data_IF_360686797614
#
_entry.id   IF_360686797614
#
_cell.length_a   1.000
_cell.length_b   1.000
_cell.length_c   1.000
_cell.angle_alpha   90.00
_cell.angle_beta   90.00
_cell.angle_gamma   90.00
#
_symmetry.space_group_name_H-M   'P 1'
#
loop_
_entity.id
_entity.type
_entity.pdbx_description
1 polymer ?
#
# COMPACT_ATOMS: atom_id res chain seq x y z
N UNK A 1 -1.74 1.21 3.41
CA UNK A 1 -2.30 1.09 2.39
C UNK A 1 -3.18 -0.36 2.14
N UNK A 2 -4.44 -0.33 2.10
CA UNK A 2 -4.93 -1.86 1.52
C UNK A 2 -5.43 -1.60 0.06
N UNK A 3 -5.02 -2.43 -1.01
CA UNK A 3 -5.18 -2.34 -2.36
C UNK A 3 -5.90 -4.20 -2.40
N UNK A 4 -6.93 -3.39 -3.59
CA UNK A 4 -7.75 -4.63 -4.72
C UNK A 4 -8.42 -4.25 -5.59
N UNK A 5 -7.71 -5.09 -6.49
CA UNK A 5 -8.31 -4.50 -8.00
C UNK A 5 -8.43 -3.06 -8.16
N UNK A 6 -9.34 -1.87 -8.41
CA UNK A 6 -9.06 -0.64 -8.42
C UNK A 6 -9.60 0.31 -7.40
N UNK A 7 -9.91 -0.56 -5.99
CA UNK A 7 -9.54 0.24 -4.83
C UNK A 7 -8.83 0.06 -3.89
N UNK A 8 -8.66 1.21 -3.62
CA UNK A 8 -7.76 1.68 -2.07
C UNK A 8 -7.99 2.15 -0.87
N UNK A 9 -7.32 1.41 0.40
CA UNK A 9 -8.02 1.86 1.49
C UNK A 9 -6.68 2.68 2.14
N UNK A 10 -7.28 3.91 2.65
CA UNK A 10 -5.85 4.31 3.43
C UNK A 10 -6.43 4.42 4.93
N UNK A 11 -5.96 3.55 5.81
CA UNK A 11 -5.96 3.39 6.91
C UNK A 11 -4.67 2.99 8.16
N UNK A 12 -4.76 3.63 8.91
CA UNK A 12 -3.79 3.65 9.74
C UNK A 12 -4.47 2.65 11.40
N UNK A 13 -2.94 1.70 12.02
CA UNK A 13 -3.53 1.27 13.13
C UNK A 13 -1.52 1.13 13.79
N UNK A 14 -1.80 0.61 14.78
CA UNK A 14 -0.63 0.01 15.64
C UNK A 14 0.24 -1.13 15.09
N UNK A 15 1.33 -0.63 14.79
CA UNK A 15 2.05 -1.95 15.03
C UNK A 15 2.45 -3.02 15.45
N UNK A 16 1.77 -2.88 16.74
CA UNK A 16 1.43 -4.13 17.52
C UNK A 16 0.38 -4.84 17.80
N UNK A 17 -0.95 -4.01 16.78
CA UNK A 17 -1.98 -5.03 16.41
C UNK A 17 -1.48 -5.97 15.41
N UNK A 18 -2.43 -7.19 15.56
CA UNK A 18 -2.57 -8.44 14.84
C UNK A 18 -3.03 -8.31 13.78
N UNK A 19 -2.47 -8.84 12.39
CA UNK A 19 -3.39 -9.39 11.19
C UNK A 19 -4.75 -9.56 11.44
N UNK A 20 -5.23 -10.12 11.81
CA UNK A 20 -6.95 -10.62 12.84
C UNK A 20 -7.47 -9.16 13.42
N UNK A 21 -7.11 -8.39 13.65
CA UNK A 21 -7.28 -7.20 13.90
C UNK A 21 -7.27 -5.96 12.92
N UNK A 22 -6.64 -6.25 11.91
CA UNK A 22 -6.21 -5.30 10.69
C UNK A 22 -8.04 -5.93 9.96
N UNK A 23 -8.07 -6.87 9.69
CA UNK A 23 -9.20 -7.40 8.69
C UNK A 23 -10.30 -7.73 9.54
N UNK A 24 -10.66 -6.78 10.64
CA UNK A 24 -12.26 -6.62 11.36
C UNK A 24 -12.11 -5.06 11.28
N UNK A 25 -10.85 -4.49 11.13
CA UNK A 25 -11.03 -2.93 10.66
C UNK A 25 -11.86 -2.67 9.03
N UNK A 26 -11.04 -3.76 8.26
CA UNK A 26 -11.59 -4.11 6.75
C UNK A 26 -12.58 -4.17 6.63
N UNK A 27 -13.22 -5.30 7.58
CA UNK A 27 -14.62 -5.62 7.61
C UNK A 27 -15.67 -4.38 7.90
N UNK A 28 -15.20 -3.56 8.85
CA UNK A 28 -16.04 -2.49 9.47
C UNK A 28 -16.45 -1.38 8.10
N UNK A 29 -15.17 -1.48 6.87
CA UNK A 29 -15.63 -0.86 5.73
C UNK A 29 -16.37 -1.64 4.59
N UNK A 30 -15.74 -2.68 4.37
CA UNK A 30 -16.45 -3.80 3.43
C UNK A 30 -17.42 -5.07 3.46
N UNK A 31 -17.68 -5.06 4.47
CA UNK A 31 -18.55 -5.50 5.39
C UNK A 31 -17.98 -7.10 5.28
N UNK A 32 -17.25 -7.40 5.31
CA UNK A 32 -16.68 -8.99 4.19
C UNK A 32 -15.99 -9.35 5.72
N UNK A 33 -16.30 -10.22 6.02
CA UNK A 33 -16.00 -11.61 7.42
C UNK A 33 -14.60 -11.68 7.40
N UNK A 34 -13.60 -11.29 8.54
CA UNK A 34 -12.23 -11.48 8.13
C UNK A 34 -12.06 -13.03 8.18
N UNK A 35 -12.39 -14.05 7.84
CA UNK A 35 -12.22 -15.57 7.66
C UNK A 35 -12.46 -15.94 5.69
N UNK A 36 -12.87 -14.36 5.42
CA UNK A 36 -13.35 -14.41 3.92
C UNK A 36 -12.39 -13.67 3.37
N UNK A 37 -11.18 -12.83 4.44
CA UNK A 37 -10.33 -12.04 3.47
C UNK A 37 -9.04 -12.69 3.72
N UNK A 38 -7.97 -12.70 2.64
CA UNK A 38 -6.77 -12.54 2.45
C UNK A 38 -5.61 -11.79 2.43
N UNK A 39 -4.54 -11.25 3.26
CA UNK A 39 -4.03 -10.25 3.34
C UNK A 39 -2.64 -10.81 3.12
N UNK A 40 -2.00 -9.69 2.34
CA UNK A 40 -0.69 -9.77 1.25
C UNK A 40 0.31 -8.63 1.87
N UNK A 41 1.29 -8.85 2.50
CA UNK A 41 2.45 -8.00 2.35
C UNK A 41 2.71 -7.73 0.76
N UNK A 42 3.27 -6.34 0.14
CA UNK A 42 3.55 -6.13 -1.23
C UNK A 42 5.39 -5.92 -1.35
N UNK A 43 5.84 -6.02 -2.17
CA UNK A 43 7.13 -5.31 -2.11
C UNK A 43 6.86 -5.10 -3.33
N UNK A 44 7.22 -3.63 -3.36
CA UNK A 44 7.62 -3.22 -4.84
C UNK A 44 9.26 -2.97 -4.82
N UNK A 45 9.38 -3.63 -6.29
CA UNK A 45 11.07 -3.60 -6.42
C UNK A 45 10.65 -2.96 -8.60
N UNK A 46 11.97 -1.92 -8.46
CA UNK A 46 11.92 -1.59 -9.72
C UNK A 46 11.80 -2.80 -11.09
N UNK A 47 11.94 -4.04 -10.36
CA UNK A 47 12.50 -5.13 -11.45
C UNK A 47 11.04 -6.09 -12.08
N UNK A 48 10.10 -5.53 -11.70
CA UNK A 48 8.63 -6.14 -12.18
C UNK A 48 8.16 -7.26 -11.75
N UNK A 49 9.05 -8.16 -10.64
CA UNK A 49 8.01 -8.77 -10.40
C UNK A 49 7.78 -8.41 -8.67
N UNK A 50 5.99 -8.06 -8.96
CA UNK A 50 6.03 -7.72 -7.35
C UNK A 50 5.71 -9.17 -6.70
N UNK A 51 6.92 -8.95 -5.30
CA UNK A 51 6.80 -10.24 -4.35
C UNK A 51 5.47 -9.93 -3.31
N UNK A 52 5.04 -10.69 -3.32
CA UNK A 52 4.34 -11.00 -1.81
C UNK A 52 4.06 -12.11 -1.12
N UNK A 53 4.04 -11.76 -0.13
CA UNK A 53 3.86 -12.81 1.43
C UNK A 53 2.45 -12.82 2.37
N UNK A 54 1.68 -13.72 2.08
CA UNK A 54 0.63 -13.78 2.75
C UNK A 54 0.85 -13.96 4.30
N UNK A 55 0.01 -12.98 5.41
CA UNK A 55 -0.17 -12.51 6.27
C UNK A 55 -0.70 -13.52 6.74
N UNK A 56 -0.64 -13.51 8.41
CA UNK A 56 -1.29 -14.99 9.25
C UNK A 56 -1.77 -14.24 10.10
N UNK A 57 -3.19 -14.54 10.70
CA UNK A 57 -4.05 -13.82 11.31
C UNK A 57 -3.04 -13.49 12.94
N UNK A 58 -2.66 -14.57 13.37
CA UNK A 58 -2.27 -14.18 14.81
C UNK A 58 -1.17 -13.70 14.96
N UNK A 59 -0.25 -13.04 14.09
CA UNK A 59 1.44 -12.54 13.80
C UNK A 59 0.92 -11.05 14.15
N UNK A 60 1.83 -10.28 14.24
CA UNK A 60 1.69 -8.75 14.50
C UNK A 60 2.24 -8.05 13.15
N UNK A 61 1.95 -7.02 12.70
CA UNK A 61 2.25 -6.38 12.19
C UNK A 61 3.64 -6.03 11.90
N UNK A 62 4.45 -5.49 13.05
CA UNK A 62 5.61 -5.37 13.57
C UNK A 62 6.73 -6.51 12.97
N UNK A 63 6.38 -7.81 13.50
CA UNK A 63 6.82 -9.24 12.62
C UNK A 63 6.85 -9.04 11.14
N UNK A 64 5.75 -8.40 10.83
CA UNK A 64 5.99 -8.21 9.28
C UNK A 64 7.10 -6.86 9.04
N UNK A 65 6.98 -6.35 9.59
CA UNK A 65 8.42 -5.27 9.01
C UNK A 65 7.31 -3.92 9.26
N UNK A 66 6.11 -3.61 9.25
CA UNK A 66 5.18 -2.91 9.40
C UNK A 66 5.19 -1.57 10.15
N UNK A 67 6.03 -0.71 10.42
CA UNK A 67 5.96 -0.11 11.92
C UNK A 67 6.56 1.51 11.05
N UNK A 68 6.32 2.46 11.71
CA UNK A 68 6.32 3.62 11.63
C UNK A 68 6.85 4.25 10.45
N UNK A 69 8.52 3.85 10.98
CA UNK A 69 9.27 4.16 9.72
C UNK A 69 9.69 3.30 9.05
N UNK A 70 8.75 2.50 8.48
CA UNK A 70 8.57 1.54 7.00
C UNK A 70 7.54 1.98 6.18
N UNK A 71 6.39 1.96 6.99
CA UNK A 71 4.82 2.87 6.86
C UNK A 71 4.62 4.19 7.10
N UNK A 72 5.34 4.82 6.77
CA UNK A 72 4.87 6.57 6.85
C UNK A 72 3.89 7.06 5.83
N UNK A 73 2.93 7.44 6.45
CA UNK A 73 2.33 8.59 6.04
C UNK A 73 2.32 8.93 4.73
N UNK A 74 3.33 9.21 4.50
CA UNK A 74 3.74 9.75 3.19
C UNK A 74 4.24 8.89 1.85
N UNK A 75 4.61 7.82 2.45
CA UNK A 75 5.17 6.43 1.71
C UNK A 75 4.46 5.20 2.85
N UNK A 76 2.56 5.09 2.44
CA UNK A 76 2.82 3.92 3.53
C UNK A 76 2.89 2.60 2.75
N UNK A 77 3.10 1.78 3.44
CA UNK A 77 3.38 -0.18 3.03
C UNK A 77 1.96 -0.43 2.60
N UNK A 78 2.29 -1.08 1.59
CA UNK A 78 1.35 -1.66 0.36
C UNK A 78 0.73 -2.97 0.77
N UNK A 79 -0.63 -3.26 1.34
CA UNK A 79 -1.04 -4.40 1.70
C UNK A 79 -1.91 -4.88 0.82
N UNK A 80 -1.80 -6.21 0.08
CA UNK A 80 -2.81 -6.77 -0.86
C UNK A 80 -3.81 -7.26 0.09
N UNK A 81 -5.16 -7.44 -0.84
CA UNK A 81 -6.48 -7.75 -0.28
C UNK A 81 -7.01 -8.61 -1.31
N UNK A 82 -7.17 -9.93 -0.86
CA UNK A 82 -8.38 -10.87 -1.74
C UNK A 82 -9.10 -11.28 -0.52
N UNK A 83 -10.54 -11.56 -1.45
CA UNK A 83 -11.95 -11.92 -1.01
C UNK A 83 -12.08 -13.20 -1.23
N UNK A 84 -13.04 -14.34 -0.43
CA UNK A 84 -13.45 -15.03 -0.45
C UNK A 84 -14.56 -15.04 -1.44
N UNK A 85 -14.43 -15.65 -2.49
CA UNK A 85 -15.95 -16.40 -3.73
C UNK A 85 -16.83 -17.22 -3.66
N UNK A 86 -17.87 -16.86 -4.06
CA UNK A 86 -19.11 -17.78 -3.66
C UNK A 86 -18.89 -19.31 -3.83
N UNK A 87 -18.19 -19.59 -4.62
CA UNK A 87 -17.46 -21.19 -5.00
C UNK A 87 -16.86 -21.50 -3.62
N UNK A 88 -16.51 -20.91 -2.77
CA UNK A 88 -15.07 -20.82 -1.26
C UNK A 88 -13.78 -20.77 -1.91
N UNK A 89 -13.50 -20.60 -3.11
CA UNK A 89 -11.91 -20.05 -3.58
C UNK A 89 -12.12 -18.51 -2.93
N UNK A 90 -10.36 -18.15 -3.11
CA UNK A 90 -10.03 -17.03 -3.22
C UNK A 90 -10.26 -16.44 -3.83
N UNK A 91 -9.96 -14.97 -4.83
CA UNK A 91 -9.92 -14.26 -5.78
C UNK A 91 -8.40 -14.25 -5.89
N UNK A 92 -7.79 -14.14 -7.42
CA UNK A 92 -6.23 -13.80 -7.50
C UNK A 92 -6.08 -12.45 -6.92
N UNK A 93 -4.76 -12.70 -6.51
CA UNK A 93 -4.02 -11.23 -5.89
C UNK A 93 -4.11 -10.34 -7.20
N UNK A 94 -4.93 -8.99 -7.23
CA UNK A 94 -4.85 -7.88 -8.71
C UNK A 94 -5.23 -6.66 -7.78
N UNK A 95 -4.07 -6.12 -8.11
CA UNK A 95 -3.80 -4.50 -7.91
C UNK A 95 -3.78 -3.68 -9.14
N UNK A 96 -4.34 -3.46 -9.67
CA UNK A 96 -4.32 -2.16 -10.50
C UNK A 96 -3.72 -1.18 -10.44
N UNK A 97 -2.19 -1.02 -11.44
CA UNK A 97 -1.58 0.36 -11.21
C UNK A 97 -2.52 1.66 -11.40
N UNK A 98 -1.85 2.40 -10.84
CA UNK A 98 -2.36 4.03 -11.02
C UNK A 98 -2.15 4.62 -12.40
N UNK A 99 -2.95 5.18 -12.81
CA UNK A 99 -2.48 5.92 -14.03
C UNK A 99 -0.78 6.66 -14.20
N UNK A 100 -0.36 6.67 -14.91
CA UNK A 100 0.69 7.44 -15.31
C UNK A 100 0.80 9.32 -14.83
N UNK A 101 0.99 9.66 -14.72
CA UNK A 101 1.11 11.31 -14.85
C UNK A 101 0.99 11.56 -16.30
N UNK A 102 0.27 12.08 -16.58
CA UNK A 102 -0.06 12.83 -17.95
C UNK A 102 1.19 13.81 -18.70
N UNK A 103 1.65 14.53 -17.42
CA UNK A 103 3.33 15.14 -17.40
C UNK A 103 4.90 14.47 -17.62
N UNK A 104 4.50 13.05 -17.35
CA UNK A 104 5.95 12.21 -17.60
C UNK A 104 6.43 12.56 -18.87
N UNK A 105 5.84 13.19 -19.86
CA UNK A 105 6.76 14.25 -21.26
C UNK A 105 6.79 15.01 -21.41
N UNK A 106 6.83 16.11 -20.24
CA UNK A 106 7.09 17.33 -20.14
C UNK A 106 8.93 17.63 -20.31
N UNK A 107 8.94 18.17 -21.46
CA UNK A 107 10.48 18.57 -21.78
C UNK A 107 10.81 19.61 -21.01
N UNK A 108 11.82 19.73 -20.38
CA UNK A 108 13.32 20.85 -20.08
C UNK A 108 12.28 21.55 -18.86
N UNK A 109 11.11 21.53 -19.00
CA UNK A 109 10.47 22.81 -18.04
C UNK A 109 10.24 22.71 -16.35
N UNK A 110 11.19 21.32 -16.29
CA UNK A 110 11.03 21.07 -14.69
C UNK A 110 12.93 21.11 -14.38
N UNK A 111 13.86 21.18 -15.43
CA UNK A 111 14.82 22.20 -15.07
C UNK A 111 14.94 23.00 -14.40
N UNK A 112 14.37 23.98 -14.96
CA UNK A 112 14.47 25.49 -14.23
C UNK A 112 13.95 25.82 -12.77
N UNK A 113 12.93 24.68 -12.28
CA UNK A 113 12.44 25.01 -10.56
C UNK A 113 13.44 24.56 -9.29
N UNK A 114 14.96 23.50 -10.14
CA UNK A 114 16.10 23.19 -9.76
C UNK A 114 16.83 24.37 -9.63
N UNK A 115 16.66 25.24 -10.46
CA UNK A 115 17.48 26.48 -10.54
C UNK A 115 17.09 27.67 -9.37
N UNK A 116 15.74 27.88 -9.90
CA UNK A 116 15.37 28.64 -8.75
C UNK A 116 15.53 28.24 -7.48
N UNK A 117 15.71 27.32 -6.55
CA UNK A 117 15.98 26.80 -5.90
C UNK A 117 17.72 27.50 -4.88
N UNK A 118 18.27 27.65 -5.91
CA UNK A 118 19.63 27.96 -5.84
C UNK A 118 19.88 29.66 -5.93
N UNK A 119 19.12 30.49 -6.42
CA UNK A 119 19.01 31.68 -5.74
C UNK A 119 18.19 32.16 -5.02
N UNK A 120 17.46 31.42 -4.14
CA UNK A 120 17.36 31.97 -2.80
C UNK A 120 17.72 31.67 -1.41
N UNK A 121 18.63 30.94 -2.17
CA UNK A 121 20.20 30.62 -0.36
C UNK A 121 20.99 31.58 -0.88
N UNK A 122 21.49 32.40 -1.59
CA UNK A 122 22.67 33.10 -1.50
C UNK A 122 22.64 34.58 -1.14
N UNK A 123 21.54 34.96 -0.44
CA UNK A 123 21.43 36.01 0.17
C UNK A 123 20.74 35.83 1.60
N UNK A 124 21.95 35.42 2.70
CA UNK A 124 21.36 35.61 4.02
C UNK A 124 23.16 35.52 4.73
#
# INVERSE_FOLDING_TARGET
MIRRNKTTIILETSESSSVLELKKMIEAILKVKPKDQQLFLVYVNESSLNKYMKLSDHVLLSDYGLEPLSAKVTNPAIVGLTLRQKDGSFEHLEIAPYSDPEFAALPEIMDDMKVMNLYETKDL
#
